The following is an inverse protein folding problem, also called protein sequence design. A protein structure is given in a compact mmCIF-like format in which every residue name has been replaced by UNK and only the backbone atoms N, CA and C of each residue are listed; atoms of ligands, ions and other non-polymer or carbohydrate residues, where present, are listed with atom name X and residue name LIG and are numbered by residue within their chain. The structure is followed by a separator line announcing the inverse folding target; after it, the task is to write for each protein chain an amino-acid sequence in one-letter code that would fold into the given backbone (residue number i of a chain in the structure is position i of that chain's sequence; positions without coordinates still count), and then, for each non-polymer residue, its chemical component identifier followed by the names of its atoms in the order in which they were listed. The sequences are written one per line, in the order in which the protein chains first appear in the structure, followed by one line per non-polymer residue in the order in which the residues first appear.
data_IF_096872673002
#
_entry.id   IF_096872673002
#
_cell.length_a   1.000
_cell.length_b   1.000
_cell.length_c   1.000
_cell.angle_alpha   90.00
_cell.angle_beta   90.00
_cell.angle_gamma   90.00
#
_symmetry.space_group_name_H-M   'P 1'
#
loop_
_entity.id
_entity.type
_entity.pdbx_description
1 polymer ?
#
# COMPACT_ATOMS: atom_id res chain seq x y z
N UNK A 1 -13.30 8.19 1.09
CA UNK A 1 -12.97 8.63 -0.41
C UNK A 1 -11.65 8.42 0.14
N UNK A 2 -10.84 7.81 -0.59
CA UNK A 2 -9.27 7.30 -0.17
C UNK A 2 -8.58 9.28 -1.05
N UNK A 3 -7.46 8.99 -0.12
CA UNK A 3 -6.47 9.88 0.00
C UNK A 3 -5.18 9.94 -0.13
N UNK A 4 -4.76 10.53 -0.96
CA UNK A 4 -3.19 10.51 -1.03
C UNK A 4 -2.33 11.65 -0.78
N UNK A 5 -1.30 11.65 -0.31
CA UNK A 5 -0.54 12.53 0.45
C UNK A 5 0.96 12.61 -0.44
N UNK A 6 1.10 14.01 -0.53
CA UNK A 6 2.05 14.32 -1.40
C UNK A 6 2.89 15.63 -0.64
N UNK A 7 3.90 15.94 -0.50
CA UNK A 7 4.41 17.06 0.51
C UNK A 7 3.97 17.48 1.23
N UNK A 8 3.28 17.10 1.99
CA UNK A 8 2.42 17.20 3.07
C UNK A 8 0.85 18.21 2.94
N UNK A 9 0.75 17.87 1.40
CA UNK A 9 -0.41 18.18 0.82
C UNK A 9 -1.48 16.86 0.93
N UNK A 10 -2.85 17.15 1.02
CA UNK A 10 -3.69 16.48 0.58
C UNK A 10 -4.48 16.31 -0.39
N UNK A 11 -4.50 15.32 -1.00
CA UNK A 11 -5.67 14.96 -2.68
C UNK A 11 -6.52 13.98 -2.46
N UNK A 12 -7.59 14.11 -2.92
CA UNK A 12 -9.03 13.21 -3.11
C UNK A 12 -8.70 12.45 -4.18
N UNK A 13 -8.71 11.09 -4.09
CA UNK A 13 -8.41 10.37 -4.81
C UNK A 13 -10.03 10.31 -5.73
N UNK A 14 -10.01 9.78 -7.14
CA UNK A 14 -11.29 8.91 -7.98
C UNK A 14 -11.39 7.44 -6.80
N UNK A 15 -12.74 6.75 -6.98
CA UNK A 15 -12.82 5.54 -6.38
C UNK A 15 -12.21 4.65 -7.26
N UNK A 16 -11.56 3.81 -6.89
CA UNK A 16 -10.74 2.68 -7.55
C UNK A 16 -11.58 1.59 -8.08
N UNK A 17 -12.22 1.82 -9.70
CA UNK A 17 -12.41 0.87 -10.49
C UNK A 17 -12.25 -0.10 -10.54
N UNK A 18 -12.54 -1.20 -11.69
CA UNK A 18 -12.42 -1.99 -12.49
C UNK A 18 -11.22 -1.66 -13.37
N UNK A 19 -11.55 -0.52 -13.94
CA UNK A 19 -11.09 -0.06 -14.75
C UNK A 19 -9.56 0.64 -14.67
N UNK A 20 -9.33 0.93 -12.99
CA UNK A 20 -8.63 2.03 -12.16
C UNK A 20 -7.51 0.11 -11.81
N UNK A 21 -8.16 -0.75 -11.54
CA UNK A 21 -7.65 -2.64 -11.86
C UNK A 21 -6.72 -2.43 -12.99
N UNK A 22 -7.34 -2.70 -14.09
CA UNK A 22 -6.84 -3.27 -15.32
C UNK A 22 -5.54 -1.96 -15.85
N UNK A 23 -5.68 -0.85 -15.77
CA UNK A 23 -4.56 0.36 -15.99
C UNK A 23 -3.47 -0.30 -14.50
N UNK A 24 -3.65 -0.91 -13.74
CA UNK A 24 -2.97 -1.08 -12.79
C UNK A 24 -1.75 -2.16 -13.56
N UNK A 25 -2.61 -3.47 -13.47
CA UNK A 25 -2.20 -4.70 -14.57
C UNK A 25 -1.21 -4.66 -15.50
N UNK A 26 -2.07 -3.34 -16.52
CA UNK A 26 -1.24 -3.44 -17.52
C UNK A 26 -0.33 -3.05 -17.34
N UNK A 27 0.06 -1.77 -16.69
CA UNK A 27 1.22 -1.54 -15.91
C UNK A 27 2.54 -2.33 -15.30
N UNK A 28 2.11 -2.95 -14.39
CA UNK A 28 2.70 -4.20 -13.81
C UNK A 28 3.24 -5.50 -14.91
N UNK A 29 2.19 -5.49 -16.08
CA UNK A 29 2.40 -6.35 -17.33
C UNK A 29 3.01 -6.16 -18.92
N UNK A 30 3.68 -4.70 -18.52
CA UNK A 30 4.04 -4.16 -19.70
C UNK A 30 5.03 -4.69 -20.53
N UNK A 31 4.84 -5.00 -21.74
CA UNK A 31 6.00 -5.42 -22.43
C UNK A 31 7.24 -5.03 -22.60
N UNK A 32 7.14 -3.62 -21.96
CA UNK A 32 8.58 -2.33 -21.96
C UNK A 32 8.18 -1.30 -20.88
N UNK A 33 9.29 -0.75 -20.27
CA UNK A 33 9.50 0.62 -20.00
C UNK A 33 8.72 1.21 -20.09
N UNK A 34 8.50 1.67 -21.46
CA UNK A 34 8.09 2.89 -22.03
C UNK A 34 6.05 2.68 -22.09
N UNK A 35 5.86 1.57 -22.51
CA UNK A 35 4.41 1.36 -22.18
C UNK A 35 3.95 0.82 -20.37
N UNK A 36 4.95 0.73 -19.56
CA UNK A 36 5.13 0.84 -18.24
C UNK A 36 4.22 1.68 -18.14
N UNK A 37 5.42 2.81 -18.21
CA UNK A 37 5.21 4.23 -17.87
C UNK A 37 3.72 5.17 -18.75
N UNK A 38 3.35 4.54 -19.53
CA UNK A 38 2.40 5.08 -20.06
C UNK A 38 1.00 4.81 -19.42
N UNK A 39 1.44 3.54 -18.59
CA UNK A 39 0.11 3.54 -18.15
C UNK A 39 -0.21 3.39 -16.64
N UNK A 40 1.18 4.23 -15.67
CA UNK A 40 1.31 4.86 -14.89
C UNK A 40 1.08 5.82 -14.71
N UNK A 41 1.39 6.95 -16.01
CA UNK A 41 0.51 8.16 -16.65
C UNK A 41 -0.44 8.51 -16.68
N UNK A 42 -1.60 7.25 -17.37
CA UNK A 42 -2.59 7.20 -17.15
C UNK A 42 -3.52 6.34 -15.68
N UNK A 43 -3.07 5.65 -14.88
CA UNK A 43 -3.23 5.99 -13.87
C UNK A 43 -3.42 6.76 -12.48
N UNK A 44 -2.48 7.56 -12.91
CA UNK A 44 -2.14 8.99 -12.31
C UNK A 44 -2.83 10.07 -12.36
N UNK A 45 -3.11 10.16 -13.49
CA UNK A 45 -4.10 11.12 -14.06
C UNK A 45 -5.93 10.66 -13.95
N UNK A 46 -5.93 9.46 -14.32
CA UNK A 46 -7.37 9.14 -14.04
C UNK A 46 -7.52 9.01 -12.12
N UNK A 47 -6.61 8.88 -11.46
CA UNK A 47 -6.95 8.63 -10.16
C UNK A 47 -6.82 10.07 -9.31
N UNK A 48 -5.96 11.05 -9.93
CA UNK A 48 -6.23 12.28 -9.42
C UNK A 48 -6.77 13.72 -9.96
N UNK A 49 -6.76 12.99 -11.33
CA UNK A 49 -7.32 14.44 -12.42
C UNK A 49 -6.45 15.24 -13.09
N UNK A 50 -6.37 15.64 -14.34
CA UNK A 50 -5.38 16.25 -15.18
C UNK A 50 -4.81 17.31 -14.44
N UNK A 51 -5.98 18.50 -13.47
CA UNK A 51 -4.83 18.93 -13.09
C UNK A 51 -4.07 19.51 -11.66
N UNK A 52 -4.62 17.93 -11.17
CA UNK A 52 -3.69 17.85 -9.94
C UNK A 52 -2.37 16.93 -10.72
N UNK A 53 -2.78 16.20 -11.28
CA UNK A 53 -1.37 15.58 -12.09
C UNK A 53 -0.54 16.10 -12.32
N UNK A 54 -1.11 17.35 -13.33
CA UNK A 54 -0.05 18.01 -13.81
C UNK A 54 0.73 19.21 -12.91
N UNK A 55 0.27 19.69 -11.66
CA UNK A 55 0.88 20.38 -10.38
C UNK A 55 1.92 19.18 -9.75
N UNK A 56 1.47 18.01 -9.73
CA UNK A 56 2.10 17.38 -9.05
C UNK A 56 3.23 16.87 -9.56
N UNK A 57 2.98 16.49 -10.77
CA UNK A 57 4.36 16.18 -11.89
C UNK A 57 4.81 17.16 -12.52
N UNK A 58 4.57 18.26 -12.52
CA UNK A 58 5.45 19.58 -12.76
C UNK A 58 5.62 19.15 -14.42
N UNK A 59 4.50 18.17 -15.30
CA UNK A 59 4.75 18.16 -16.41
C UNK A 59 3.31 18.28 -17.19
N UNK A 60 3.18 18.40 -18.46
CA UNK A 60 1.69 18.00 -19.07
C UNK A 60 1.87 17.30 -20.26
N UNK A 61 2.80 16.58 -20.50
CA UNK A 61 2.87 15.26 -21.00
C UNK A 61 3.99 14.44 -20.23
N UNK A 62 3.83 12.74 -21.07
CA UNK A 62 4.55 11.95 -20.48
C UNK A 62 5.84 12.09 -21.15
N UNK A 63 6.23 12.69 -22.29
CA UNK A 63 7.31 12.76 -22.63
C UNK A 63 8.56 13.88 -22.58
N UNK A 64 8.05 14.75 -21.29
CA UNK A 64 8.76 15.49 -20.56
C UNK A 64 8.85 15.51 -18.69
N UNK A 65 7.81 14.16 -18.59
CA UNK A 65 7.59 13.70 -16.60
C UNK A 65 9.58 13.17 -16.70
N UNK A 66 9.21 13.90 -15.63
CA UNK A 66 10.46 12.92 -14.66
C UNK A 66 10.14 11.46 -14.21
N UNK A 67 10.20 10.25 -14.96
CA UNK A 67 9.93 9.00 -14.79
C UNK A 67 9.77 8.71 -13.18
N UNK A 68 10.81 8.60 -12.71
CA UNK A 68 11.15 8.66 -11.09
C UNK A 68 10.39 9.30 -10.54
N UNK A 69 9.92 10.16 -10.69
CA UNK A 69 8.65 11.25 -9.93
C UNK A 69 7.29 10.57 -10.40
N UNK A 70 7.05 10.29 -11.76
CA UNK A 70 6.44 9.55 -11.69
C UNK A 70 6.18 8.36 -11.54
N UNK A 71 6.69 7.60 -11.06
CA UNK A 71 6.85 5.97 -10.35
C UNK A 71 6.48 5.92 -8.79
N UNK A 72 6.81 7.30 -8.59
CA UNK A 72 6.76 7.58 -6.84
C UNK A 72 5.54 7.76 -6.46
N UNK A 73 4.65 8.55 -7.50
CA UNK A 73 3.20 8.79 -7.82
C UNK A 73 2.66 8.21 -7.93
N UNK A 74 2.62 7.11 -8.48
CA UNK A 74 2.11 6.22 -9.37
C UNK A 74 1.97 5.06 -7.67
N UNK A 75 2.92 4.48 -6.92
CA UNK A 75 3.12 3.71 -6.21
C UNK A 75 2.17 4.60 -4.49
N UNK A 76 2.22 5.66 -4.93
CA UNK A 76 2.04 6.30 -3.94
C UNK A 76 0.24 6.62 -3.83
N UNK A 77 -0.20 6.63 -5.18
CA UNK A 77 -2.00 6.17 -5.48
C UNK A 77 -2.60 4.96 -4.66
N UNK A 78 -1.50 3.90 -5.14
CA UNK A 78 -1.95 2.49 -5.10
C UNK A 78 -1.90 1.88 -3.52
N UNK A 79 -0.71 3.00 -2.80
CA UNK A 79 -0.84 2.95 -1.15
C UNK A 79 -1.96 3.30 -1.21
N UNK A 80 -2.56 4.58 -1.29
CA UNK A 80 -3.03 5.11 -0.67
C UNK A 80 -4.97 4.36 -1.24
N UNK A 81 -4.93 4.13 -2.30
CA UNK A 81 -6.26 2.85 -2.43
C UNK A 81 -5.78 1.43 -1.54
N UNK A 82 -5.09 1.18 -1.44
CA UNK A 82 -4.96 0.00 -0.18
C UNK A 82 -4.81 -0.03 1.07
N UNK A 83 -4.67 1.42 1.63
CA UNK A 83 -4.80 1.78 2.67
C UNK A 83 -6.14 0.85 3.88
N UNK A 84 -7.06 1.22 3.67
CA UNK A 84 -8.28 1.04 4.22
C UNK A 84 -8.01 -0.19 4.24
N UNK A 85 -7.63 -1.47 3.39
CA UNK A 85 -7.83 -2.90 3.70
C UNK A 85 -6.62 -3.08 4.58
N UNK A 86 -5.43 -2.72 4.44
CA UNK A 86 -4.28 -2.72 5.35
C UNK A 86 -4.77 -2.46 6.99
N UNK A 87 -5.80 -1.20 7.16
CA UNK A 87 -5.95 -0.68 8.26
C UNK A 87 -6.82 -1.55 8.95
N UNK A 88 -8.23 -1.74 7.94
CA UNK A 88 -9.00 -3.42 8.53
C UNK A 88 -8.08 -4.54 8.73
N UNK A 89 -7.62 -4.91 7.94
CA UNK A 89 -6.48 -6.28 8.51
C UNK A 89 -5.91 -5.67 10.12
N UNK A 90 -5.13 -5.19 10.00
CA UNK A 90 -4.50 -4.69 11.17
C UNK A 90 -5.62 -4.72 12.48
N UNK A 91 -6.93 -3.83 12.25
CA UNK A 91 -7.64 -3.64 13.26
C UNK A 91 -8.17 -5.58 13.68
N UNK A 92 -8.42 -6.29 12.71
CA UNK A 92 -8.70 -7.47 12.82
C UNK A 92 -7.79 -8.69 13.56
N UNK A 93 -6.69 -8.06 13.25
CA UNK A 93 -5.51 -8.78 14.09
C UNK A 93 -5.70 -7.98 15.60
N UNK A 94 -5.61 -7.14 15.72
CA UNK A 94 -5.65 -6.27 17.27
C UNK A 94 -6.20 -7.42 17.75
N UNK A 95 -8.04 -6.92 17.54
CA UNK A 95 -8.57 -7.67 18.20
C UNK A 95 -8.55 -9.46 18.44
N UNK A 96 -8.08 -10.35 17.73
CA UNK A 96 -7.07 -11.43 17.49
C UNK A 96 -6.31 -12.22 18.45
N UNK A 97 -5.56 -10.73 18.69
CA UNK A 97 -4.63 -11.13 19.89
C UNK A 97 -5.30 -10.42 21.09
N UNK A 98 -5.51 -9.33 21.28
CA UNK A 98 -6.76 -9.09 22.56
C UNK A 98 -7.61 -10.00 22.71
N UNK A 99 -7.40 -11.78 22.39
CA UNK A 99 -8.47 -12.50 22.56
C UNK A 99 -7.83 -13.20 23.36
N UNK A 100 -8.97 -14.07 24.73
CA UNK A 100 -8.53 -14.86 25.89
C UNK A 100 -7.74 -16.08 25.38
N UNK A 101 -8.32 -16.77 24.31
CA UNK A 101 -7.64 -17.55 23.36
C UNK A 101 -6.22 -17.69 23.27
N UNK A 102 -5.72 -16.49 22.65
CA UNK A 102 -4.00 -16.34 22.41
C UNK A 102 -3.64 -15.59 23.60
N UNK A 103 -4.08 -14.67 24.92
CA UNK A 103 -3.97 -15.39 26.35
C UNK A 103 -3.11 -16.24 26.67
N UNK A 104 -4.10 -17.71 27.01
CA UNK A 104 -4.08 -19.05 27.28
C UNK A 104 -2.68 -20.27 26.19
N UNK A 105 -2.94 -19.50 24.88
CA UNK A 105 -1.94 -19.57 24.16
C UNK A 105 -0.45 -19.20 24.81
N UNK A 106 -0.39 -18.16 24.94
CA UNK A 106 0.52 -17.30 25.32
C UNK A 106 1.43 -17.83 27.01
N UNK A 107 0.51 -18.17 28.01
CA UNK A 107 0.53 -18.44 28.70
C UNK A 107 1.23 -19.66 29.10
N UNK A 108 0.67 -20.48 28.36
CA UNK A 108 1.12 -22.14 27.65
C UNK A 108 2.65 -22.02 27.46
N UNK A 109 2.97 -21.09 26.55
CA UNK A 109 4.24 -20.77 26.00
C UNK A 109 5.30 -20.59 27.15
N UNK A 110 4.64 -19.28 27.45
CA UNK A 110 5.79 -19.16 29.10
C UNK A 110 6.09 -20.38 29.67
N UNK A 111 4.79 -21.35 30.24
CA UNK A 111 5.07 -22.17 30.95
C UNK A 111 5.88 -23.14 30.51
N UNK A 112 6.17 -23.71 29.31
CA UNK A 112 6.94 -24.76 28.55
C UNK A 112 8.32 -23.72 28.80
N UNK A 113 8.60 -22.99 28.33
CA UNK A 113 10.00 -22.01 28.39
C UNK A 113 10.09 -22.09 29.92
N UNK A 114 9.23 -22.01 31.20
CA UNK A 114 10.16 -22.24 32.49
C UNK A 114 10.46 -23.95 32.72
N UNK A 115 9.68 -24.42 31.67
CA UNK A 115 10.15 -26.03 32.50
C UNK A 115 11.48 -26.27 31.40
N UNK A 116 11.54 -25.89 30.21
CA UNK A 116 12.70 -26.32 29.74
C UNK A 116 14.01 -25.91 30.07
N UNK A 117 14.16 -24.83 30.73
CA UNK A 117 15.52 -23.73 31.22
C UNK A 117 15.15 -24.20 33.21
N UNK A 118 14.12 -24.89 33.39
CA UNK A 118 14.61 -25.59 34.79
C UNK A 118 14.99 -26.95 34.84
N UNK A 119 14.84 -27.83 33.79
CA UNK A 119 15.42 -29.47 32.97
C UNK A 119 16.63 -29.25 32.64
N UNK A 120 17.50 -28.00 32.47
CA UNK A 120 19.01 -27.84 31.45
C UNK A 120 19.73 -26.89 33.02
N UNK A 121 18.98 -27.15 34.36
CA UNK A 121 19.95 -26.55 35.34
C UNK A 121 20.12 -27.96 36.30
N UNK A 122 19.70 -29.00 35.90
CA UNK A 122 19.77 -30.37 36.52
C UNK A 122 20.74 -31.23 36.11
N UNK A 123 21.87 -30.51 35.02
CA UNK A 123 22.67 -31.47 34.53
C UNK A 123 24.03 -30.80 35.14
#
# INVERSE_FOLDING_TARGET
MNKFEWEGKEYELAPKTLKTVRVIEAAEKAPSMIESYRKQWELVNEALGDKVAKEILGAQTIEKVDVVRLTLVYNGVILAYEKPLREMRKAQETELLDSPVFDAVRDTAEQVKIIENAGKSIK
#
